data_IF_888646833895
#
_entry.id   IF_888646833895
#
_cell.length_a   1.000
_cell.length_b   1.000
_cell.length_c   1.000
_cell.angle_alpha   90.00
_cell.angle_beta   90.00
_cell.angle_gamma   90.00
#
_symmetry.space_group_name_H-M   'P 1'
#
loop_
_entity.id
_entity.type
_entity.pdbx_description
1 polymer ?
#
# COMPACT_ATOMS: atom_id res chain seq x y z
N UNK A 1 24.89 22.79 -31.04
CA UNK A 1 23.42 23.53 -30.68
C UNK A 1 22.32 22.52 -29.94
N UNK A 2 22.75 21.15 -30.25
CA UNK A 2 21.87 20.22 -29.41
C UNK A 2 22.04 20.00 -28.20
N UNK A 3 23.23 19.95 -28.02
CA UNK A 3 24.15 19.91 -26.46
C UNK A 3 24.12 20.98 -25.68
N UNK A 4 23.84 22.56 -26.12
CA UNK A 4 22.97 23.90 -25.24
C UNK A 4 22.08 23.48 -24.69
N UNK A 5 20.88 23.25 -25.74
CA UNK A 5 19.29 22.83 -25.71
C UNK A 5 19.04 21.84 -24.64
N UNK A 6 19.76 20.67 -24.18
CA UNK A 6 19.75 19.79 -23.78
C UNK A 6 20.41 19.96 -22.08
N UNK A 7 21.37 21.21 -22.06
CA UNK A 7 22.11 21.53 -21.13
C UNK A 7 20.73 22.73 -20.09
N UNK A 8 20.19 23.53 -21.44
CA UNK A 8 19.27 24.48 -20.79
C UNK A 8 17.99 23.86 -20.34
N UNK A 9 17.48 22.96 -20.62
CA UNK A 9 16.16 22.22 -20.25
C UNK A 9 16.53 21.13 -19.19
N UNK A 10 17.80 20.89 -18.78
CA UNK A 10 18.68 20.27 -17.34
C UNK A 10 18.35 21.60 -16.27
N UNK A 11 18.76 22.51 -16.83
CA UNK A 11 19.09 23.97 -15.91
C UNK A 11 17.98 24.39 -15.89
N UNK A 12 16.57 24.51 -16.45
CA UNK A 12 15.40 24.99 -16.14
C UNK A 12 14.67 23.75 -15.36
N UNK A 13 14.74 22.47 -15.77
CA UNK A 13 14.24 21.47 -14.48
C UNK A 13 14.47 21.38 -13.18
N UNK A 14 15.88 22.02 -12.80
CA UNK A 14 16.80 21.81 -12.09
C UNK A 14 16.43 22.79 -11.27
N UNK A 15 15.91 24.19 -11.94
CA UNK A 15 15.24 25.27 -10.64
C UNK A 15 14.19 25.52 -9.47
N UNK A 16 13.15 24.71 -10.36
CA UNK A 16 12.24 23.97 -9.41
C UNK A 16 12.36 22.88 -8.37
N UNK A 17 12.17 22.77 -7.18
CA UNK A 17 12.56 22.16 -6.38
C UNK A 17 11.26 21.07 -6.15
N UNK A 18 9.89 21.34 -6.92
CA UNK A 18 9.08 20.05 -6.81
C UNK A 18 9.55 18.88 -8.02
N UNK A 19 10.07 19.79 -9.33
CA UNK A 19 10.14 18.86 -10.80
C UNK A 19 11.42 18.00 -10.35
N UNK A 20 12.48 18.60 -9.33
CA UNK A 20 13.34 17.96 -8.82
C UNK A 20 13.46 16.84 -8.02
N UNK A 21 12.54 16.77 -7.00
CA UNK A 21 12.05 15.81 -6.19
C UNK A 21 11.51 14.83 -6.69
N UNK A 22 10.33 15.15 -7.76
CA UNK A 22 9.40 14.27 -8.09
C UNK A 22 10.46 13.34 -9.21
N UNK A 23 11.03 14.02 -10.04
CA UNK A 23 12.72 13.25 -10.28
C UNK A 23 12.99 12.59 -10.18
N UNK A 24 13.56 12.56 -8.58
CA UNK A 24 14.55 11.74 -8.33
C UNK A 24 13.45 10.54 -7.37
N UNK A 25 12.29 10.96 -7.27
CA UNK A 25 10.89 9.62 -7.26
C UNK A 25 11.02 8.96 -8.30
N UNK A 26 11.18 9.13 -9.16
CA UNK A 26 10.72 8.58 -10.58
C UNK A 26 12.11 7.46 -10.73
N UNK A 27 13.16 7.95 -10.83
CA UNK A 27 14.87 7.52 -10.59
C UNK A 27 14.68 6.40 -9.31
N UNK A 28 14.57 6.21 -8.26
CA UNK A 28 14.47 5.63 -7.12
C UNK A 28 13.62 4.25 -7.15
N UNK A 29 12.39 4.70 -7.72
CA UNK A 29 11.37 3.41 -7.93
C UNK A 29 11.83 2.82 -8.61
N UNK A 30 12.29 3.09 -10.15
CA UNK A 30 12.91 2.64 -10.93
C UNK A 30 14.01 1.71 -10.79
N UNK A 31 14.81 2.33 -9.54
CA UNK A 31 15.63 1.35 -9.04
C UNK A 31 15.44 0.23 -8.54
N UNK A 32 14.32 0.50 -7.65
CA UNK A 32 14.00 -0.78 -6.81
C UNK A 32 13.60 -1.55 -7.35
N UNK A 33 12.52 -0.86 -8.51
CA UNK A 33 12.11 -1.88 -9.13
C UNK A 33 12.73 -2.53 -10.21
N UNK A 34 13.89 -2.72 -10.10
CA UNK A 34 15.16 -3.21 -11.39
C UNK A 34 15.61 -4.04 -10.72
N UNK A 35 16.08 -3.51 -9.13
CA UNK A 35 16.68 -4.31 -8.15
C UNK A 35 15.83 -5.67 -8.17
N UNK A 36 14.43 -5.87 -7.06
CA UNK A 36 13.74 -6.40 -7.14
C UNK A 36 13.63 -7.47 -7.86
N UNK A 37 13.51 -7.40 -8.93
CA UNK A 37 13.34 -8.30 -10.42
C UNK A 37 14.70 -8.92 -11.02
N UNK A 38 16.23 -8.25 -10.85
CA UNK A 38 16.98 -8.23 -11.16
C UNK A 38 17.55 -10.06 -11.55
N UNK A 39 17.26 -10.32 -10.53
CA UNK A 39 17.82 -12.07 -10.29
C UNK A 39 17.01 -13.07 -10.61
N UNK A 40 15.95 -12.77 -10.62
CA UNK A 40 14.67 -13.78 -10.66
C UNK A 40 14.33 -14.43 -12.17
N UNK A 41 13.69 -15.43 -12.13
CA UNK A 41 13.87 -16.24 -13.54
C UNK A 41 12.27 -15.49 -13.82
N UNK A 42 10.98 -15.93 -13.20
CA UNK A 42 10.13 -15.16 -13.45
C UNK A 42 9.79 -13.39 -13.01
N UNK A 43 10.69 -13.01 -12.34
CA UNK A 43 11.06 -11.33 -12.73
C UNK A 43 9.30 -10.68 -11.98
N UNK A 44 8.59 -10.00 -12.87
CA UNK A 44 7.56 -9.38 -12.77
C UNK A 44 6.59 -10.22 -12.64
N UNK A 45 6.45 -11.39 -12.67
CA UNK A 45 5.53 -12.26 -12.66
C UNK A 45 5.06 -13.05 -11.19
N UNK A 46 6.43 -12.65 -10.72
CA UNK A 46 6.09 -12.98 -9.13
C UNK A 46 5.16 -12.27 -8.68
N UNK A 47 4.64 -10.65 -8.79
CA UNK A 47 4.11 -10.30 -8.36
C UNK A 47 2.41 -10.38 -8.89
N UNK A 48 2.08 -10.99 -9.79
CA UNK A 48 0.98 -11.32 -9.95
C UNK A 48 0.61 -13.15 -9.47
N UNK A 49 1.74 -13.61 -9.50
CA UNK A 49 1.85 -15.24 -9.19
C UNK A 49 1.22 -15.15 -7.75
N UNK A 50 2.14 -14.63 -7.06
CA UNK A 50 2.27 -14.60 -5.57
C UNK A 50 0.31 -14.48 -4.65
N UNK A 51 -0.15 -13.03 -5.37
CA UNK A 51 -1.53 -13.17 -4.74
C UNK A 51 -2.26 -14.20 -5.07
N UNK A 52 -2.30 -14.89 -6.49
CA UNK A 52 -2.78 -15.95 -7.30
C UNK A 52 -2.71 -17.26 -5.88
N UNK A 53 -1.78 -17.57 -5.89
CA UNK A 53 -1.15 -18.48 -5.40
C UNK A 53 -1.48 -18.53 -3.80
N UNK A 54 -1.62 -17.24 -3.17
CA UNK A 54 -1.87 -17.08 -1.95
C UNK A 54 -3.64 -17.20 -1.98
N UNK A 55 -4.41 -16.68 -3.26
CA UNK A 55 -5.63 -17.16 -2.79
C UNK A 55 -6.13 -18.61 -2.88
N UNK A 56 -5.26 -19.13 -3.53
CA UNK A 56 -6.18 -20.43 -3.93
C UNK A 56 -5.19 -21.43 -2.75
N UNK A 57 -4.44 -20.84 -1.81
CA UNK A 57 -4.03 -21.61 -0.72
C UNK A 57 -5.61 -21.34 0.77
N UNK A 58 -5.24 -20.01 0.72
CA UNK A 58 -6.86 -20.08 1.52
C UNK A 58 -7.80 -20.17 0.99
N UNK A 59 -8.29 -19.83 0.03
CA UNK A 59 -9.47 -20.25 -0.23
C UNK A 59 -9.43 -21.85 0.13
N UNK A 60 -9.10 -22.76 -0.67
CA UNK A 60 -8.53 -24.20 0.29
C UNK A 60 -9.04 -24.78 0.96
N UNK A 61 -8.09 -23.96 2.05
CA UNK A 61 -8.25 -23.92 3.24
C UNK A 61 -9.47 -23.33 4.24
N UNK A 62 -9.83 -22.53 3.90
CA UNK A 62 -10.93 -22.13 4.53
C UNK A 62 -12.46 -22.57 3.91
N UNK A 63 -12.39 -22.67 2.94
CA UNK A 63 -13.41 -23.51 2.05
C UNK A 63 -13.48 -25.20 2.81
N UNK A 64 -12.48 -25.77 2.99
CA UNK A 64 -12.45 -27.38 3.68
C UNK A 64 -12.78 -27.54 5.71
N UNK A 65 -12.39 -26.11 5.74
CA UNK A 65 -11.87 -26.25 7.39
C UNK A 65 -13.24 -25.50 7.41
N UNK A 66 -13.76 -24.64 7.11
CA UNK A 66 -14.66 -23.50 7.39
C UNK A 66 -16.43 -24.11 7.06
N UNK A 67 -16.51 -24.83 5.85
CA UNK A 67 -17.91 -25.16 5.42
C UNK A 67 -17.88 -23.70 4.87
N UNK A 68 -17.46 -22.30 5.02
CA UNK A 68 -17.81 -21.26 4.56
C UNK A 68 -18.82 -21.59 3.04
N UNK A 69 -19.92 -21.62 3.10
CA UNK A 69 -21.41 -21.66 1.77
C UNK A 69 -22.07 -20.50 2.78
N UNK A 70 -21.24 -19.54 2.87
CA UNK A 70 -22.30 -18.02 2.91
C UNK A 70 -22.84 -17.89 2.21
N UNK A 71 -23.78 -17.80 1.67
CA UNK A 71 -24.91 -17.49 1.02
C UNK A 71 -25.06 -15.90 0.55
N UNK A 72 -24.44 -15.10 0.91
CA UNK A 72 -24.08 -13.77 1.16
C UNK A 72 -22.92 -13.20 0.14
N UNK A 73 -21.89 -13.88 0.12
CA UNK A 73 -20.64 -13.83 -0.53
C UNK A 73 -20.58 -14.01 -1.80
N UNK A 74 -20.56 -13.45 -3.13
CA UNK A 74 -20.80 -13.47 -4.41
C UNK A 74 -19.72 -14.73 -4.96
N UNK A 75 -18.39 -14.39 -4.30
CA UNK A 75 -17.14 -15.25 -4.88
C UNK A 75 -17.01 -14.89 -3.16
N UNK A 76 -16.03 -16.39 -3.20
CA UNK A 76 -15.25 -16.38 -1.65
C UNK A 76 -13.98 -16.04 -2.70
N UNK A 77 -13.23 -16.88 -3.43
CA UNK A 77 -12.12 -16.38 -3.83
C UNK A 77 -11.98 -14.84 -4.12
N UNK A 78 -12.60 -14.27 -4.99
CA UNK A 78 -12.68 -12.79 -5.35
C UNK A 78 -12.32 -11.97 -3.92
N UNK A 79 -13.33 -12.33 -2.73
CA UNK A 79 -13.42 -12.15 -1.86
C UNK A 79 -12.26 -11.84 -0.62
N UNK A 80 -11.18 -12.73 -0.59
CA UNK A 80 -9.72 -12.99 -0.74
C UNK A 80 -8.95 -12.41 -0.96
N UNK A 81 -9.03 -12.55 -2.51
CA UNK A 81 -7.72 -11.41 -2.71
C UNK A 81 -7.81 -10.31 -2.86
N UNK A 82 -9.16 -10.04 -2.70
CA UNK A 82 -9.41 -7.80 -2.45
C UNK A 82 -8.74 -8.04 -1.29
N UNK A 83 -9.37 -8.69 -0.14
CA UNK A 83 -8.45 -8.61 1.14
C UNK A 83 -7.24 -8.39 1.09
N UNK A 84 -6.55 -9.61 0.76
CA UNK A 84 -5.12 -10.07 0.61
C UNK A 84 -4.46 -8.86 -0.10
N UNK A 85 -4.73 -8.21 -1.48
CA UNK A 85 -3.85 -7.51 -1.98
C UNK A 85 -3.53 -5.71 -1.61
N UNK A 86 -5.09 -5.23 -0.88
CA UNK A 86 -5.05 -4.06 -0.16
C UNK A 86 -4.27 -4.36 1.13
N UNK A 87 -4.36 -5.20 1.99
CA UNK A 87 -3.29 -5.49 2.91
C UNK A 87 -2.00 -5.26 2.44
N UNK A 88 -1.79 -6.16 1.81
CA UNK A 88 -0.66 -6.29 1.48
C UNK A 88 0.36 -4.93 1.02
N UNK A 89 -0.69 -4.33 0.31
CA UNK A 89 -0.32 -2.91 -0.08
C UNK A 89 0.21 -1.63 0.99
N UNK A 90 -0.93 -1.77 2.42
CA UNK A 90 -0.27 -0.77 3.31
C UNK A 90 1.23 -2.16 4.07
N UNK A 91 1.03 -2.89 4.27
CA UNK A 91 2.10 -4.03 4.77
C UNK A 91 3.82 -3.45 4.06
N UNK A 92 3.24 -3.65 2.57
CA UNK A 92 4.82 -3.39 2.12
C UNK A 92 5.51 -1.95 2.12
N UNK A 93 4.03 -0.83 1.95
CA UNK A 93 4.14 0.27 1.44
C UNK A 93 4.73 0.55 3.06
N UNK A 94 4.74 0.07 4.50
CA UNK A 94 4.70 0.91 5.39
C UNK A 94 6.05 0.24 5.84
N UNK A 95 6.32 -1.45 5.45
CA UNK A 95 7.45 -1.76 5.96
C UNK A 95 8.47 -1.32 4.66
N UNK A 96 8.70 -0.98 3.88
CA UNK A 96 9.87 -0.63 2.57
C UNK A 96 9.68 0.95 3.50
N UNK A 97 8.77 1.97 3.61
CA UNK A 97 9.17 3.22 4.26
C UNK A 97 9.72 3.15 5.49
N UNK A 98 9.64 2.46 6.45
CA UNK A 98 10.07 2.67 8.14
C UNK A 98 11.99 2.44 7.52
N UNK A 99 11.95 1.47 6.66
CA UNK A 99 13.67 1.05 6.61
C UNK A 99 13.81 2.72 5.26
N UNK A 100 13.30 3.09 4.44
CA UNK A 100 13.78 4.12 3.53
C UNK A 100 14.89 5.57 4.09
N UNK A 101 14.47 5.94 4.98
CA UNK A 101 15.68 6.77 5.58
C UNK A 101 17.21 5.66 5.89
N UNK A 102 17.41 5.05 6.20
CA UNK A 102 18.40 4.18 6.85
C UNK A 102 19.00 3.50 5.37
N UNK A 103 18.00 2.81 5.09
CA UNK A 103 18.60 2.24 3.52
C UNK A 103 19.17 3.39 2.65
N UNK A 104 18.79 4.86 2.62
CA UNK A 104 19.41 5.67 1.86
C UNK A 104 20.23 6.60 3.02
N UNK A 105 20.96 6.41 3.77
CA UNK A 105 21.70 6.91 4.72
C UNK A 105 22.75 7.68 3.89
N UNK A 106 23.77 6.73 3.15
CA UNK A 106 24.98 7.12 2.66
C UNK A 106 24.80 8.14 1.29
N UNK A 107 23.33 8.32 1.01
CA UNK A 107 23.03 9.49 -0.08
C UNK A 107 22.52 10.47 0.46
N UNK A 108 21.59 9.96 1.75
CA UNK A 108 21.56 11.74 2.76
C UNK A 108 22.31 12.24 3.01
N UNK A 109 23.40 11.76 3.39
CA UNK A 109 24.97 12.13 3.73
C UNK A 109 25.87 13.18 3.02
N UNK A 110 25.68 12.66 1.52
CA UNK A 110 25.90 13.32 0.40
C UNK A 110 25.77 14.52 -0.43
N UNK A 111 24.15 14.19 -0.10
CA UNK A 111 23.51 15.24 -1.61
C UNK A 111 22.14 15.71 -0.44
N UNK A 112 22.54 16.90 -0.61
CA UNK A 112 20.93 17.75 -0.34
C UNK A 112 19.57 17.13 -0.83
N UNK A 113 18.84 16.29 -0.39
CA UNK A 113 17.77 15.85 -1.05
C UNK A 113 16.45 16.49 0.23
N UNK A 114 15.30 16.39 -0.46
CA UNK A 114 14.31 16.31 0.80
C UNK A 114 14.19 15.08 1.01
N UNK A 115 14.21 14.68 2.57
CA UNK A 115 14.23 13.21 2.86
C UNK A 115 12.29 13.20 2.90
N UNK A 116 11.35 13.74 1.95
CA UNK A 116 9.89 13.35 2.14
C UNK A 116 10.00 12.64 0.71
N UNK A 117 10.92 12.55 0.18
CA UNK A 117 11.13 11.98 -0.67
C UNK A 117 11.34 10.30 -0.95
N UNK A 118 11.98 10.31 0.38
CA UNK A 118 12.46 8.88 0.27
C UNK A 118 11.33 7.50 0.91
N UNK A 119 10.23 8.57 1.99
CA UNK A 119 9.21 7.35 1.91
C UNK A 119 8.27 7.37 1.55
N UNK A 120 8.03 8.66 0.47
CA UNK A 120 6.89 9.03 -0.72
C UNK A 120 7.16 7.78 -1.73
N UNK A 121 8.99 7.83 -1.74
CA UNK A 121 8.91 6.52 -3.07
C UNK A 121 8.64 5.29 -2.90
N UNK A 122 8.72 4.94 -1.73
CA UNK A 122 8.93 3.32 -1.04
C UNK A 122 7.12 2.91 -1.19
N UNK A 123 6.54 4.16 -1.03
CA UNK A 123 4.54 4.23 -1.20
C UNK A 123 4.46 3.41 -2.41
N UNK A 124 5.04 5.25 -3.63
CA UNK A 124 4.45 4.82 -4.81
C UNK A 124 5.45 3.47 -5.33
N UNK A 125 6.45 2.97 -4.86
CA UNK A 125 6.98 1.50 -5.57
C UNK A 125 5.78 0.27 -4.97
N UNK A 126 5.87 1.02 -3.65
CA UNK A 126 4.27 -0.48 -3.56
C UNK A 126 2.73 -0.51 -4.31
N UNK A 127 2.57 0.73 -4.80
CA UNK A 127 1.43 0.77 -5.65
C UNK A 127 1.62 0.37 -7.15
N UNK A 128 2.88 0.72 -7.36
CA UNK A 128 3.45 -0.30 -9.05
C UNK A 128 3.38 -1.92 -8.56
N UNK A 129 3.64 -2.37 -7.77
CA UNK A 129 3.20 -3.56 -7.02
C UNK A 129 2.00 -3.81 -6.84
N UNK A 130 1.07 -3.41 -6.80
CA UNK A 130 -0.33 -3.18 -6.28
C UNK A 130 -1.09 -3.29 -7.50
N UNK A 131 -0.52 -1.99 -8.43
CA UNK A 131 -1.07 -2.40 -10.07
C UNK A 131 -0.93 -4.02 -10.41
N UNK A 132 0.14 -4.26 -10.64
CA UNK A 132 0.54 -5.91 -11.03
C UNK A 132 -0.18 -7.23 -10.22
N UNK A 133 -0.85 -6.99 -9.22
CA UNK A 133 -2.00 -6.97 -8.04
C UNK A 133 -3.04 -7.10 -8.64
N UNK A 134 -3.52 -6.27 -9.03
CA UNK A 134 -4.70 -6.07 -10.01
C UNK A 134 -5.12 -7.15 -11.19
N UNK A 135 -3.84 -7.07 -11.72
CA UNK A 135 -3.85 -8.09 -13.51
C UNK A 135 -4.21 -9.44 -12.44
N UNK A 136 -3.90 -9.70 -10.90
CA UNK A 136 -4.01 -11.09 -10.60
C UNK A 136 -5.88 -11.31 -10.88
N UNK A 137 -5.99 -10.18 -10.19
CA UNK A 137 -7.66 -9.62 -9.60
C UNK A 137 -8.58 -10.17 -10.50
N UNK A 138 -8.17 -9.46 -12.25
CA UNK A 138 -9.09 -9.20 -13.11
C UNK A 138 -8.76 -10.81 -14.06
N UNK A 139 -7.39 -11.76 -13.71
CA UNK A 139 -7.97 -13.18 -13.74
C UNK A 139 -8.63 -13.76 -13.00
N UNK A 140 -8.36 -13.53 -11.99
CA UNK A 140 -9.92 -14.12 -11.10
C UNK A 140 -11.16 -13.78 -11.13
N UNK A 141 -11.41 -12.48 -11.74
CA UNK A 141 -12.81 -12.06 -12.09
C UNK A 141 -13.02 -12.67 -13.24
N UNK A 142 -12.36 -12.98 -14.42
CA UNK A 142 -12.93 -13.86 -15.57
C UNK A 142 -12.96 -15.00 -15.26
N UNK A 143 -12.42 -15.68 -14.71
CA UNK A 143 -12.46 -17.32 -13.94
C UNK A 143 -13.56 -17.74 -13.09
N UNK A 144 -14.29 -16.53 -12.49
CA UNK A 144 -15.43 -16.69 -11.52
C UNK A 144 -16.48 -15.92 -12.25
N UNK A 145 -16.52 -15.57 -13.69
CA UNK A 145 -17.73 -14.70 -14.58
C UNK A 145 -18.22 -13.39 -13.86
N UNK A 146 -17.67 -13.00 -12.27
CA UNK A 146 -17.69 -11.69 -12.23
C UNK A 146 -17.01 -10.69 -13.15
N UNK A 147 -17.96 -10.10 -13.93
CA UNK A 147 -17.57 -8.91 -14.84
C UNK A 147 -17.09 -7.28 -14.56
N UNK A 148 -16.46 -6.94 -14.37
CA UNK A 148 -15.70 -5.49 -13.66
C UNK A 148 -17.29 -4.57 -13.84
N UNK A 149 -17.90 -3.62 -12.99
CA UNK A 149 -18.96 -3.02 -13.29
C UNK A 149 -18.41 -1.35 -13.56
N UNK A 150 -19.30 -0.68 -13.95
CA UNK A 150 -18.55 1.36 -14.39
C UNK A 150 -18.30 1.34 -12.28
N UNK A 151 -18.09 0.86 -11.33
CA UNK A 151 -18.26 1.23 -10.18
C UNK A 151 -16.40 1.03 -10.08
N UNK A 152 -15.68 0.46 -10.99
CA UNK A 152 -14.61 -0.37 -11.45
C UNK A 152 -14.01 1.06 -11.44
N UNK A 153 -14.21 2.05 -12.35
CA UNK A 153 -13.60 3.38 -12.35
C UNK A 153 -13.43 4.27 -11.56
N UNK A 154 -13.85 4.01 -9.98
CA UNK A 154 -13.72 4.44 -8.46
C UNK A 154 -12.36 3.63 -7.98
N UNK A 155 -11.66 2.88 -8.92
CA UNK A 155 -10.30 2.42 -8.35
C UNK A 155 -8.92 3.34 -8.04
N UNK A 156 -9.25 4.71 -9.09
CA UNK A 156 -7.91 5.90 -8.83
C UNK A 156 -8.88 6.31 -7.55
N UNK A 157 -9.65 6.34 -7.11
CA UNK A 157 -10.03 7.27 -5.71
C UNK A 157 -9.66 6.58 -4.76
N UNK A 158 -9.65 4.66 -4.48
CA UNK A 158 -9.54 4.25 -4.13
C UNK A 158 -7.85 4.03 -3.36
N UNK A 159 -7.01 4.05 -4.71
CA UNK A 159 -6.02 4.30 -4.80
C UNK A 159 -5.26 5.59 -4.07
N UNK A 160 -5.73 6.90 -4.12
CA UNK A 160 -5.26 7.96 -3.69
C UNK A 160 -6.10 7.85 -2.06
N UNK A 161 -6.97 7.02 -1.42
CA UNK A 161 -7.16 6.81 -0.34
C UNK A 161 -6.39 6.24 0.29
N UNK A 162 -5.90 4.76 -0.48
CA UNK A 162 -4.71 3.85 0.51
C UNK A 162 -3.45 4.23 0.56
N UNK A 163 -3.32 5.00 -0.31
CA UNK A 163 -2.32 5.47 -0.97
C UNK A 163 -1.39 6.75 0.29
N UNK A 164 -2.47 8.02 0.48
CA UNK A 164 -2.35 8.55 1.50
C UNK A 164 -2.21 8.25 3.03
N UNK A 165 -2.69 7.26 3.38
CA UNK A 165 -2.96 6.65 4.52
C UNK A 165 -1.40 5.87 4.49
N UNK A 166 -0.93 4.82 3.84
CA UNK A 166 0.28 4.52 3.47
C UNK A 166 1.63 5.74 3.76
N UNK A 167 1.40 6.49 3.09
CA UNK A 167 2.03 7.79 3.14
C UNK A 167 2.66 8.36 4.47
N UNK A 168 1.29 8.33 5.10
CA UNK A 168 1.23 8.92 7.17
C UNK A 168 2.05 8.19 7.45
N UNK A 169 1.50 6.84 7.61
CA UNK A 169 2.41 5.90 8.03
C UNK A 169 3.40 5.84 7.76
N UNK A 170 3.85 5.35 6.67
CA UNK A 170 5.47 5.25 5.78
C UNK A 170 6.24 6.35 6.76
N UNK A 171 5.52 7.80 6.90
CA UNK A 171 6.35 8.94 7.20
C UNK A 171 6.38 8.86 8.54
N UNK A 172 5.65 8.52 10.06
CA UNK A 172 5.64 7.95 11.01
C UNK A 172 6.26 7.06 11.28
N UNK A 173 6.33 5.82 10.93
CA UNK A 173 7.10 4.69 11.18
C UNK A 173 8.90 5.12 10.70
N UNK A 174 9.11 5.67 9.82
CA UNK A 174 10.33 5.78 9.12
C UNK A 174 11.23 7.13 10.09
N UNK A 175 10.57 8.28 10.90
CA UNK A 175 10.57 8.70 11.86
C UNK A 175 11.15 8.12 13.34
N UNK A 176 10.21 7.12 12.94
CA UNK A 176 10.21 6.35 14.36
C UNK A 176 11.23 5.67 14.74
N UNK A 177 11.90 5.12 13.60
CA UNK A 177 12.93 3.96 13.33
C UNK A 177 14.52 4.33 13.68
N UNK A 178 14.36 5.61 12.82
CA UNK A 178 16.14 6.50 13.18
C UNK A 178 15.94 6.71 14.88
N UNK A 179 15.63 6.47 14.90
CA UNK A 179 15.15 6.83 16.89
C UNK A 179 16.07 5.26 17.58
N UNK A 180 14.76 4.19 17.51
CA UNK A 180 14.39 3.51 17.96
C UNK A 180 14.38 2.21 17.04
N UNK A 181 15.19 1.21 16.76
CA UNK A 181 15.42 0.61 15.93
C UNK A 181 14.61 -0.79 16.40
N UNK A 182 14.45 -1.02 17.24
CA UNK A 182 12.71 -2.01 17.59
C UNK A 182 11.64 -2.02 17.47
N UNK A 183 11.45 -0.78 16.67
CA UNK A 183 9.82 -0.66 16.28
C UNK A 183 10.19 -1.66 15.12
N UNK A 184 10.87 -1.54 14.22
CA UNK A 184 11.14 -2.81 13.37
C UNK A 184 10.40 -4.03 13.83
N UNK A 185 10.77 -4.52 14.46
CA UNK A 185 10.24 -5.66 15.21
C UNK A 185 8.94 -5.83 16.06
N UNK A 186 8.73 -4.56 16.36
CA UNK A 186 7.21 -4.49 16.99
C UNK A 186 6.12 -4.48 15.64
N UNK A 187 6.39 -3.46 14.55
CA UNK A 187 5.59 -3.24 13.64
C UNK A 187 5.26 -4.82 12.87
N UNK A 188 6.07 -5.34 12.80
CA UNK A 188 6.13 -7.07 11.85
C UNK A 188 4.96 -7.59 12.93
N UNK A 189 5.32 -7.50 14.45
CA UNK A 189 4.03 -7.84 15.34
C UNK A 189 2.84 -7.52 14.92
N UNK A 190 2.86 -6.54 15.10
CA UNK A 190 1.73 -5.61 14.82
C UNK A 190 0.87 -5.76 13.18
N UNK A 191 1.43 -5.80 12.55
CA UNK A 191 1.00 -6.45 11.15
C UNK A 191 0.38 -7.50 11.26
N UNK A 192 1.15 -8.94 11.80
CA UNK A 192 0.76 -9.99 11.91
C UNK A 192 -0.79 -10.18 12.82
N UNK A 193 -0.74 -9.02 13.94
CA UNK A 193 -2.16 -9.12 14.88
C UNK A 193 -3.17 -8.41 14.05
N UNK A 194 -2.83 -7.36 13.17
CA UNK A 194 -3.72 -6.66 11.88
C UNK A 194 -4.22 -7.27 10.81
N UNK A 195 -3.29 -8.25 10.39
CA UNK A 195 -3.79 -8.95 9.55
C UNK A 195 -5.02 -9.85 9.70
N UNK A 196 -4.76 -10.51 11.14
CA UNK A 196 -6.01 -11.13 11.69
C UNK A 196 -7.17 -10.64 12.19
N UNK A 197 -6.62 -9.26 12.81
CA UNK A 197 -8.31 -8.56 13.25
C UNK A 197 -8.49 -7.92 12.44
N UNK A 198 -8.76 -7.92 11.29
CA UNK A 198 -9.55 -7.19 9.74
C UNK A 198 -9.82 -8.38 9.42
N UNK A 199 -10.75 -8.70 8.85
CA UNK A 199 -11.96 -9.81 7.94
C UNK A 199 -11.00 -9.80 6.86
N UNK A 200 -10.19 -10.27 6.63
CA UNK A 200 -9.60 -10.51 5.28
C UNK A 200 -9.93 -11.55 4.60
N UNK A 201 -9.68 -13.28 5.05
CA UNK A 201 -10.31 -14.80 5.10
C UNK A 201 -11.35 -14.84 5.29
N UNK A 202 -12.66 -14.74 6.08
CA UNK A 202 -13.12 -14.40 6.77
C UNK A 202 -14.57 -13.71 6.88
N UNK A 203 -16.04 -14.15 6.93
CA UNK A 203 -17.28 -12.80 6.89
C UNK A 203 -17.63 -12.33 8.31
N UNK A 204 -17.41 -10.88 8.28
CA UNK A 204 -18.02 -10.29 9.28
C UNK A 204 -18.90 -10.77 10.46
N UNK A 205 -20.15 -11.79 9.30
CA UNK A 205 -21.49 -12.59 10.25
C UNK A 205 -20.92 -13.74 11.09
N UNK A 206 -19.48 -13.89 11.24
CA UNK A 206 -19.11 -14.73 12.00
C UNK A 206 -18.46 -14.24 13.31
N UNK A 207 -18.56 -12.79 13.75
CA UNK A 207 -17.71 -12.10 14.59
C UNK A 207 -18.85 -11.62 15.58
N UNK A 208 -18.47 -11.90 16.91
CA UNK A 208 -19.39 -11.53 17.82
C UNK A 208 -19.51 -10.00 17.80
N UNK A 209 -21.06 -9.76 18.13
CA UNK A 209 -21.08 -8.42 17.92
C UNK A 209 -20.04 -7.66 18.67
N UNK A 210 -19.65 -7.32 19.58
CA UNK A 210 -18.76 -6.05 20.68
C UNK A 210 -17.18 -6.20 19.50
N UNK A 211 -17.02 -6.94 18.85
CA UNK A 211 -15.71 -7.53 18.06
C UNK A 211 -15.80 -6.55 16.68
N UNK A 212 -17.14 -6.48 15.96
CA UNK A 212 -17.62 -6.25 14.89
C UNK A 212 -17.51 -4.58 14.94
N UNK A 213 -18.45 -3.76 16.57
CA UNK A 213 -17.91 -2.39 16.89
C UNK A 213 -16.85 -2.06 16.74
N UNK A 214 -15.37 -3.15 16.67
CA UNK A 214 -13.97 -2.50 17.06
C UNK A 214 -13.64 -2.06 15.85
N UNK A 215 -14.28 -3.72 15.17
CA UNK A 215 -14.02 -3.21 13.26
C UNK A 215 -13.97 -1.65 12.92
N UNK A 216 -15.25 -0.83 12.92
CA UNK A 216 -15.65 0.52 12.54
C UNK A 216 -14.39 1.55 12.76
N UNK A 217 -13.22 1.00 13.97
CA UNK A 217 -11.95 1.67 14.04
C UNK A 217 -11.13 1.60 13.50
N UNK A 218 -10.77 0.36 12.56
CA UNK A 218 -9.96 -0.55 12.01
C UNK A 218 -9.92 0.21 10.42
N UNK A 219 -8.87 1.22 10.42
CA UNK A 219 -8.87 1.58 8.86
C UNK A 219 -8.54 0.94 7.29
N UNK A 220 -8.05 -0.38 7.87
CA UNK A 220 -7.61 -1.44 6.53
C UNK A 220 -9.08 -1.91 6.32
N UNK A 221 -10.43 -2.23 7.50
CA UNK A 221 -11.53 -2.70 7.27
C UNK A 221 -12.15 -1.69 6.34
N UNK A 222 -12.15 -0.58 6.54
CA UNK A 222 -12.73 0.33 5.38
C UNK A 222 -12.14 0.41 4.14
N UNK A 223 -10.49 0.37 4.29
CA UNK A 223 -10.18 -0.03 2.55
C UNK A 223 -10.66 -1.28 2.04
N UNK A 224 -10.24 -2.25 2.67
CA UNK A 224 -10.75 -3.46 1.78
C UNK A 224 -12.19 -3.40 1.71
N UNK A 225 -13.36 -3.02 2.53
CA UNK A 225 -14.40 -3.10 2.36
C UNK A 225 -14.75 -2.06 0.69
N UNK A 226 -14.12 -0.72 0.97
CA UNK A 226 -14.55 -0.19 -0.69
C UNK A 226 -13.99 -0.63 -1.56
N UNK A 227 -12.79 -1.45 -1.68
CA UNK A 227 -12.27 -2.10 -2.81
C UNK A 227 -13.07 -4.00 -3.59
N UNK A 228 -13.82 -3.94 -2.15
CA UNK A 228 -15.20 -5.14 -2.32
C UNK A 228 -16.51 -5.00 -3.07
N UNK A 229 -16.76 -3.29 -2.07
CA UNK A 229 -17.52 -2.77 -2.85
C UNK A 229 -17.94 -2.70 -4.04
N UNK A 230 -16.26 -2.16 -5.28
CA UNK A 230 -16.67 -1.46 -6.15
C UNK A 230 -16.05 -2.77 -7.00
N UNK A 231 -15.58 -3.89 -6.98
CA UNK A 231 -14.81 -4.77 -7.87
C UNK A 231 -15.48 -6.33 -7.39
N UNK A 232 -16.68 -6.98 -6.18
CA UNK A 232 -16.81 -7.89 -6.04
C UNK A 232 -18.64 -7.56 -5.91
N UNK A 233 -18.82 -6.38 -5.04
CA UNK A 233 -20.00 -6.23 -5.16
C UNK A 233 -20.89 -5.78 -6.42
N UNK A 234 -19.84 -4.67 -6.89
CA UNK A 234 -20.53 -4.01 -8.25
C UNK A 234 -21.44 -2.87 -8.31
N UNK A 235 -21.26 -2.50 -6.48
CA UNK A 235 -22.05 -1.17 -6.18
C UNK A 235 -21.29 -0.15 -5.72
N UNK A 236 -22.10 1.18 -5.50
CA UNK A 236 -21.47 2.38 -5.43
C UNK A 236 -21.30 2.29 -3.42
N UNK A 237 -19.83 2.79 -3.45
CA UNK A 237 -19.49 2.99 -2.05
C UNK A 237 -20.60 4.00 -1.14
N UNK A 238 -21.21 3.30 0.06
CA UNK A 238 -21.54 4.24 0.99
C UNK A 238 -20.59 5.62 1.59
N UNK A 239 -21.89 6.41 1.25
CA UNK A 239 -21.14 8.01 1.89
C UNK A 239 -20.54 7.88 3.04
N UNK A 240 -20.89 6.98 4.03
CA UNK A 240 -20.29 6.87 5.29
C UNK A 240 -18.85 6.03 5.30
N UNK A 241 -18.86 4.81 4.77
CA UNK A 241 -17.61 4.22 4.01
C UNK A 241 -16.57 5.36 3.03
N UNK A 242 -16.98 6.33 2.07
CA UNK A 242 -16.03 7.26 1.87
C UNK A 242 -15.41 8.03 2.57
N UNK A 243 -16.37 8.75 3.71
CA UNK A 243 -15.93 9.71 5.04
C UNK A 243 -14.88 8.89 5.52
N UNK A 244 -15.01 7.25 5.92
CA UNK A 244 -14.40 7.07 7.08
C UNK A 244 -12.87 6.73 6.28
N UNK A 245 -12.97 6.64 4.57
CA UNK A 245 -11.88 5.86 3.93
C UNK A 245 -10.82 7.77 4.08
N UNK A 246 -11.55 8.89 3.94
CA UNK A 246 -10.66 9.84 4.10
C UNK A 246 -10.15 10.36 5.34
N UNK A 247 -11.25 10.31 6.27
CA UNK A 247 -10.82 10.44 7.40
C UNK A 247 -9.50 10.13 8.27
N UNK A 248 -9.57 8.70 7.96
CA UNK A 248 -8.12 8.16 8.29
C UNK A 248 -7.27 7.66 7.53
N UNK A 249 -7.29 8.80 6.40
CA UNK A 249 -6.38 9.07 5.23
C UNK A 249 -5.50 10.25 5.83
N UNK A 250 -6.27 11.29 6.25
CA UNK A 250 -5.79 12.48 6.65
C UNK A 250 -5.64 12.51 7.81
N UNK A 251 -6.30 11.83 8.87
CA UNK A 251 -5.50 11.59 10.53
C UNK A 251 -3.94 10.57 10.13
N UNK A 252 -4.21 9.96 8.98
CA UNK A 252 -2.69 9.18 9.04
C UNK A 252 -1.43 10.12 8.59
N UNK A 253 -1.69 11.18 7.15
CA UNK A 253 -1.21 11.93 7.02
C UNK A 253 -0.60 13.16 7.73
N UNK A 254 -1.50 13.87 8.48
CA UNK A 254 -1.04 14.48 9.45
C UNK A 254 -0.43 14.32 10.64
N UNK A 255 -0.87 13.36 11.22
CA UNK A 255 0.15 12.75 12.31
C UNK A 255 1.20 12.97 11.64
N UNK A 256 1.61 11.47 10.56
CA UNK A 256 3.06 11.29 10.20
C UNK A 256 3.74 12.46 9.48
N UNK A 257 3.14 13.08 8.86
CA UNK A 257 3.50 14.52 8.54
C UNK A 257 4.49 15.38 9.67
N UNK A 258 3.40 15.37 10.68
CA UNK A 258 4.07 16.40 12.13
C UNK A 258 5.02 15.11 12.24
N UNK A 259 4.92 14.55 12.58
CA UNK A 259 5.91 13.59 13.75
C UNK A 259 7.53 14.06 12.83
N UNK A 260 7.27 13.32 11.35
CA UNK A 260 8.37 13.42 10.60
C UNK A 260 8.75 14.76 10.50
N UNK A 261 8.33 16.13 10.51
CA UNK A 261 8.52 17.65 9.86
C UNK A 261 9.13 17.71 10.79
N UNK A 262 8.96 17.37 12.16
CA UNK A 262 9.40 17.98 13.34
C UNK A 262 11.14 17.20 13.28
N UNK A 263 11.00 16.02 13.04
CA UNK A 263 12.20 15.52 13.77
C UNK A 263 13.21 15.30 12.29
N UNK A 264 12.62 15.25 11.34
CA UNK A 264 13.66 14.93 9.97
C UNK A 264 15.10 15.62 10.05
N UNK A 265 15.22 17.16 10.95
CA UNK A 265 16.79 17.67 10.71
C UNK A 265 17.51 16.99 12.15
N UNK A 266 17.25 16.10 12.93
CA UNK A 266 18.27 14.76 13.60
C UNK A 266 18.09 14.16 13.19
N UNK A 267 17.92 13.76 11.69
CA UNK A 267 18.01 12.19 11.37
C UNK A 267 19.33 12.35 11.04
N UNK A 268 20.29 12.91 10.31
CA UNK A 268 21.44 13.23 10.09
C UNK A 268 22.21 12.48 11.63
N UNK A 269 22.12 12.78 12.77
CA UNK A 269 22.73 12.67 14.11
C UNK A 269 22.65 11.38 14.12
N UNK A 270 21.73 10.35 13.63
CA UNK A 270 21.12 9.15 14.02
C UNK A 270 21.50 7.72 13.33
N UNK A 271 21.63 8.37 11.75
CA UNK A 271 21.59 7.20 10.46
C UNK A 271 23.07 7.32 10.27
#
# INVERSE_FOLDING_TARGET
MQDTAHEQIRKETWSDPWSRDWFIIEQLVSRDFKLKFRRSFLGVLWSVLNPLLMMVVMAIVFTAMLRFSSSSIPSFPLYIILGNITFTLMADSTTYGMHSIIDNASLIKKVRINRFVFPIEKVLFALVNFSFSLIAVAFVMIFVGIAPTGFALLLPLFIVYVGTFCVGLSFLLSAAVVFFRDIMHLWTIVLTVWTYATPLFYSEEILPSWFRNLETFNPMYHYVNFIREILLYGRMPSLELNFACIVCSLISLALGWFVFSRHEKRFILFI
#
